data_IF_536734905732
#
_entry.id   IF_536734905732
#
_cell.length_a   1.000
_cell.length_b   1.000
_cell.length_c   1.000
_cell.angle_alpha   90.00
_cell.angle_beta   90.00
_cell.angle_gamma   90.00
#
_symmetry.space_group_name_H-M   'P 1'
#
loop_
_entity.id
_entity.type
_entity.pdbx_description
1 polymer ?
#
# COMPACT_ATOMS: atom_id res chain seq x y z
N UNK A 1 -43.82 -5.71 -21.53
CA UNK A 1 -42.73 -4.86 -21.16
C UNK A 1 -41.48 -5.38 -20.64
N UNK A 2 -40.02 -5.79 -20.94
CA UNK A 2 -39.64 -6.25 -20.79
C UNK A 2 -38.24 -5.76 -19.77
N UNK A 3 -37.66 -5.77 -18.52
CA UNK A 3 -36.69 -5.01 -17.39
C UNK A 3 -35.41 -5.68 -18.57
N UNK A 4 -34.64 -4.38 -18.63
CA UNK A 4 -33.10 -4.79 -18.77
C UNK A 4 -32.63 -6.11 -18.18
N UNK A 5 -31.58 -6.30 -18.91
CA UNK A 5 -30.84 -7.63 -18.15
C UNK A 5 -29.26 -7.10 -17.84
N UNK A 6 -29.18 -6.29 -17.02
CA UNK A 6 -27.97 -4.93 -16.99
C UNK A 6 -27.04 -5.78 -16.16
N UNK A 7 -27.52 -6.46 -14.92
CA UNK A 7 -26.35 -7.54 -14.09
C UNK A 7 -25.48 -8.30 -14.33
N UNK A 8 -26.04 -9.23 -15.54
CA UNK A 8 -24.95 -10.36 -15.85
C UNK A 8 -23.85 -10.33 -16.37
N UNK A 9 -23.69 -8.62 -17.27
CA UNK A 9 -22.67 -8.43 -18.87
C UNK A 9 -21.53 -7.99 -17.55
N UNK A 10 -21.48 -7.93 -16.21
CA UNK A 10 -20.80 -7.00 -15.64
C UNK A 10 -19.76 -7.83 -14.94
N UNK A 11 -20.64 -9.06 -14.56
CA UNK A 11 -19.66 -10.11 -13.24
C UNK A 11 -19.42 -10.74 -14.27
N UNK A 12 -19.35 -11.49 -15.62
CA UNK A 12 -18.81 -12.08 -16.58
C UNK A 12 -17.92 -11.54 -17.22
N UNK A 13 -17.31 -10.28 -17.31
CA UNK A 13 -16.58 -9.19 -17.94
C UNK A 13 -15.35 -8.88 -16.11
N UNK A 14 -15.84 -9.03 -15.49
CA UNK A 14 -15.11 -9.26 -14.25
C UNK A 14 -14.21 -10.49 -13.95
N UNK A 15 -15.13 -11.55 -14.36
CA UNK A 15 -14.73 -12.70 -14.03
C UNK A 15 -13.71 -13.36 -15.46
N UNK A 16 -14.16 -12.99 -16.42
CA UNK A 16 -13.03 -13.39 -17.95
C UNK A 16 -11.29 -11.89 -17.45
N UNK A 17 -11.52 -10.96 -17.08
CA UNK A 17 -10.57 -10.36 -16.54
C UNK A 17 -9.97 -10.81 -15.94
N UNK A 18 -10.08 -11.57 -14.18
CA UNK A 18 -9.85 -12.29 -13.30
C UNK A 18 -8.88 -13.77 -13.80
N UNK A 19 -9.72 -14.02 -14.50
CA UNK A 19 -9.33 -15.32 -15.57
C UNK A 19 -7.95 -15.08 -16.36
N UNK A 20 -8.14 -14.17 -16.98
CA UNK A 20 -7.17 -13.92 -18.00
C UNK A 20 -6.01 -12.69 -17.43
N UNK A 21 -5.70 -12.13 -15.92
CA UNK A 21 -5.15 -12.14 -14.88
C UNK A 21 -4.37 -13.02 -14.46
N UNK A 22 -5.00 -14.06 -13.83
CA UNK A 22 -4.37 -15.13 -13.51
C UNK A 22 -3.72 -16.27 -14.70
N UNK A 23 -4.28 -16.50 -16.00
CA UNK A 23 -3.47 -17.05 -16.97
C UNK A 23 -1.94 -16.73 -16.48
N UNK A 24 -2.24 -15.49 -16.88
CA UNK A 24 -1.19 -13.96 -17.40
C UNK A 24 -0.06 -14.40 -15.98
N UNK A 25 -0.77 -14.74 -15.01
CA UNK A 25 0.57 -15.02 -14.01
C UNK A 25 0.96 -16.15 -13.49
N UNK A 26 0.49 -17.20 -13.96
CA UNK A 26 0.53 -18.56 -13.78
C UNK A 26 1.80 -18.90 -15.00
N UNK A 27 1.99 -17.85 -16.15
CA UNK A 27 2.78 -18.13 -17.46
C UNK A 27 4.32 -17.42 -17.11
N UNK A 28 3.73 -16.71 -16.29
CA UNK A 28 4.75 -15.19 -15.86
C UNK A 28 5.65 -15.96 -14.62
N UNK A 29 5.83 -16.65 -13.95
CA UNK A 29 6.33 -17.44 -12.98
C UNK A 29 6.69 -19.09 -13.59
N UNK A 30 6.79 -19.70 -14.91
CA UNK A 30 7.66 -20.75 -15.72
C UNK A 30 8.70 -20.98 -15.08
N UNK A 31 9.64 -19.88 -15.16
CA UNK A 31 11.24 -19.35 -15.22
C UNK A 31 11.32 -19.61 -13.92
N UNK A 32 10.55 -19.40 -12.80
CA UNK A 32 10.63 -19.27 -11.45
C UNK A 32 10.75 -21.04 -11.17
N UNK A 33 9.31 -21.70 -11.71
CA UNK A 33 9.25 -23.44 -11.60
C UNK A 33 10.42 -24.08 -12.19
N UNK A 34 10.96 -23.83 -13.58
CA UNK A 34 11.87 -24.44 -14.16
C UNK A 34 13.26 -24.65 -13.51
N UNK A 35 13.42 -23.66 -13.00
CA UNK A 35 14.96 -23.68 -11.58
C UNK A 35 14.64 -24.30 -10.79
N UNK A 36 13.40 -25.11 -10.39
CA UNK A 36 13.97 -25.28 -8.44
C UNK A 36 12.83 -26.82 -8.91
N UNK A 37 13.39 -27.48 -7.44
CA UNK A 37 12.65 -29.03 -7.70
C UNK A 37 11.61 -28.68 -6.06
N UNK A 38 10.81 -28.77 -6.50
CA UNK A 38 9.79 -28.44 -4.91
C UNK A 38 10.12 -29.65 -4.12
N UNK A 39 10.10 -30.86 -4.46
CA UNK A 39 10.28 -32.10 -3.71
C UNK A 39 11.60 -31.29 -2.99
N UNK A 40 12.24 -31.01 -2.61
CA UNK A 40 13.60 -30.87 -2.33
C UNK A 40 13.82 -29.44 -1.72
N UNK A 41 13.27 -28.68 -2.20
CA UNK A 41 13.36 -27.24 -1.30
C UNK A 41 11.72 -26.00 -0.66
N UNK A 42 11.93 -25.94 0.38
CA UNK A 42 10.69 -25.27 0.70
C UNK A 42 9.97 -23.97 0.29
N UNK A 43 10.54 -23.76 -0.52
CA UNK A 43 10.19 -22.57 -1.68
C UNK A 43 8.93 -22.54 -1.75
N UNK A 44 7.70 -21.56 -1.75
CA UNK A 44 6.73 -21.46 -2.34
C UNK A 44 6.79 -21.70 -4.02
N UNK A 45 5.47 -23.28 -4.34
CA UNK A 45 5.87 -23.00 -5.88
C UNK A 45 4.45 -22.38 -6.31
N UNK A 46 4.27 -21.18 -5.92
CA UNK A 46 3.28 -20.34 -6.75
C UNK A 46 1.90 -21.37 -6.83
N UNK A 47 1.23 -21.95 -5.99
CA UNK A 47 -0.80 -22.51 -6.39
C UNK A 47 -0.79 -22.11 -5.41
N UNK A 48 -0.46 -21.66 -4.34
CA UNK A 48 -1.61 -20.47 -3.46
C UNK A 48 -1.95 -19.34 -4.13
N UNK A 49 -3.63 -19.31 -4.51
CA UNK A 49 -3.80 -18.09 -5.09
C UNK A 49 -3.87 -17.02 -3.55
N UNK A 50 -3.41 -15.97 -4.17
CA UNK A 50 -3.15 -14.89 -3.37
C UNK A 50 -4.16 -13.99 -3.91
N UNK A 51 -4.93 -13.28 -2.96
CA UNK A 51 -5.54 -12.00 -3.46
C UNK A 51 -4.76 -11.06 -3.37
N UNK A 52 -5.41 -10.28 -4.73
CA UNK A 52 -4.79 -9.36 -5.48
C UNK A 52 -5.48 -7.94 -3.93
N UNK A 53 -4.07 -7.11 -3.97
CA UNK A 53 -4.28 -5.93 -2.96
C UNK A 53 -4.76 -4.77 -4.30
N UNK A 54 -5.18 -3.32 -3.31
CA UNK A 54 -5.71 -2.77 -4.11
C UNK A 54 -4.35 -1.45 -4.08
N UNK A 55 -3.57 -1.88 -3.02
CA UNK A 55 -2.35 -0.98 -2.94
C UNK A 55 -1.22 -2.03 -3.16
N UNK A 56 -0.13 -1.97 -4.51
CA UNK A 56 0.86 -2.95 -4.37
C UNK A 56 2.03 -3.40 -3.70
N UNK A 57 2.34 -4.69 -3.40
CA UNK A 57 3.22 -4.76 -2.21
C UNK A 57 4.63 -5.13 -2.36
N UNK A 58 5.24 -4.33 -1.63
CA UNK A 58 7.14 -4.99 -2.05
C UNK A 58 7.10 -5.67 -0.77
N UNK A 59 8.71 -6.52 -1.30
CA UNK A 59 9.22 -7.16 -0.03
C UNK A 59 10.64 -7.03 0.00
N UNK A 60 11.68 -6.93 0.50
CA UNK A 60 13.43 -7.44 0.80
C UNK A 60 13.46 -8.35 1.75
N UNK A 61 14.09 -9.16 0.93
CA UNK A 61 15.10 -10.27 1.27
C UNK A 61 15.64 -10.38 1.51
N UNK A 62 16.85 -10.79 2.86
CA UNK A 62 18.12 -10.57 3.25
C UNK A 62 18.40 -12.15 2.89
N UNK A 63 19.21 -12.61 1.82
CA UNK A 63 19.84 -13.92 0.95
C UNK A 63 21.30 -13.77 1.59
N UNK A 64 21.25 -15.24 2.45
CA UNK A 64 23.02 -15.32 2.49
C UNK A 64 23.08 -16.89 1.51
N UNK A 65 23.46 -16.15 0.19
CA UNK A 65 23.83 -17.79 -0.49
C UNK A 65 24.99 -17.50 -1.01
N UNK A 66 25.70 -17.37 -1.95
CA UNK A 66 27.47 -17.82 -2.23
C UNK A 66 27.61 -16.37 -1.69
N UNK A 67 26.79 -15.05 -2.07
CA UNK A 67 27.29 -13.89 -1.27
C UNK A 67 25.87 -13.28 -0.47
N UNK A 68 26.20 -12.71 0.34
CA UNK A 68 25.02 -11.88 1.16
C UNK A 68 24.41 -10.72 -0.21
N UNK A 69 23.06 -11.18 -0.26
CA UNK A 69 22.85 -9.72 -0.93
C UNK A 69 21.08 -9.91 -0.30
N UNK A 70 20.51 -8.42 -0.95
CA UNK A 70 18.72 -8.24 -0.44
C UNK A 70 18.02 -8.45 -2.03
N UNK A 71 17.20 -9.23 -2.23
CA UNK A 71 16.36 -9.33 -2.81
C UNK A 71 14.81 -7.79 -2.86
N UNK A 72 14.75 -7.40 -3.80
CA UNK A 72 13.91 -6.51 -3.47
C UNK A 72 12.84 -6.80 -4.48
N UNK A 73 11.58 -7.08 -4.07
CA UNK A 73 10.29 -7.62 -4.89
C UNK A 73 9.21 -6.95 -4.89
N UNK A 74 9.16 -5.96 -6.33
CA UNK A 74 8.06 -5.51 -6.27
C UNK A 74 6.56 -5.78 -7.28
N UNK A 75 5.53 -5.86 -6.21
CA UNK A 75 4.28 -6.61 -6.88
C UNK A 75 3.68 -5.74 -8.14
N UNK A 76 3.56 -6.92 -9.31
CA UNK A 76 3.29 -5.67 -10.53
C UNK A 76 2.51 -7.18 -11.21
N UNK A 77 1.34 -7.23 -11.97
CA UNK A 77 0.33 -8.34 -12.65
C UNK A 77 0.48 -9.32 -11.73
N UNK A 78 0.22 -9.79 -10.33
CA UNK A 78 -0.07 -10.71 -9.92
C UNK A 78 0.83 -11.81 -9.59
N UNK A 79 2.47 -11.26 -9.82
CA UNK A 79 3.93 -11.71 -9.91
C UNK A 79 4.87 -10.71 -8.87
N UNK A 80 5.87 -10.73 -8.47
CA UNK A 80 6.90 -10.23 -8.07
C UNK A 80 8.26 -9.92 -9.13
N UNK A 81 7.76 -8.36 -9.36
CA UNK A 81 9.29 -8.40 -10.48
C UNK A 81 10.64 -8.39 -8.82
N UNK A 82 11.68 -8.65 -9.43
CA UNK A 82 12.44 -8.90 -8.68
C UNK A 82 14.10 -8.88 -9.35
N UNK A 83 14.74 -8.21 -8.24
CA UNK A 83 15.77 -7.44 -8.15
C UNK A 83 17.01 -7.85 -6.87
N UNK A 84 18.02 -8.55 -7.06
CA UNK A 84 18.76 -8.96 -6.35
C UNK A 84 19.83 -7.55 -6.55
N UNK A 85 19.97 -6.81 -5.24
CA UNK A 85 20.99 -6.13 -5.23
C UNK A 85 22.14 -6.02 -4.05
N UNK A 86 23.11 -6.00 -4.79
CA UNK A 86 23.92 -6.85 -4.33
C UNK A 86 24.93 -6.47 -3.13
N UNK A 87 24.88 -5.32 -2.85
CA UNK A 87 25.27 -4.92 -1.39
C UNK A 87 24.08 -4.01 -0.45
N UNK A 88 23.30 -4.65 -0.61
CA UNK A 88 21.73 -3.81 -0.05
C UNK A 88 21.36 -2.66 -0.49
N UNK A 89 19.83 -1.61 -0.13
CA UNK A 89 19.52 -0.53 -0.32
C UNK A 89 20.56 0.39 0.38
N UNK A 90 20.56 1.40 0.36
CA UNK A 90 21.30 2.87 0.70
C UNK A 90 20.35 3.75 0.80
N UNK A 91 20.60 4.60 2.09
CA UNK A 91 19.63 6.10 2.23
C UNK A 91 20.97 7.26 1.59
N UNK A 92 21.76 6.59 1.43
CA UNK A 92 22.51 7.88 0.76
C UNK A 92 21.62 7.85 -0.49
N UNK A 93 21.39 9.21 -1.22
CA UNK A 93 20.70 9.13 -2.38
C UNK A 93 22.56 9.45 -3.61
N UNK A 94 23.40 9.49 -2.82
CA UNK A 94 24.60 9.40 -3.49
C UNK A 94 25.14 8.09 -4.01
N UNK A 95 24.58 7.07 -3.22
CA UNK A 95 24.68 5.89 -3.65
C UNK A 95 24.17 5.24 -5.13
N UNK A 96 24.80 4.32 -5.73
CA UNK A 96 24.08 3.66 -7.08
C UNK A 96 24.42 2.34 -6.38
N UNK A 97 23.34 1.02 -6.03
CA UNK A 97 23.64 0.26 -5.47
C UNK A 97 23.32 -1.28 -7.08
N UNK A 98 23.75 -1.82 -7.24
CA UNK A 98 24.15 -2.45 -8.34
C UNK A 98 22.52 -3.70 -8.21
N UNK A 99 21.57 -3.61 -8.95
CA UNK A 99 20.48 -3.96 -8.59
C UNK A 99 20.20 -5.20 -10.25
N UNK A 100 20.46 -6.24 -9.89
CA UNK A 100 20.45 -7.43 -11.20
C UNK A 100 18.99 -7.82 -11.29
N UNK A 101 18.67 -7.98 -12.14
CA UNK A 101 17.11 -8.60 -12.48
C UNK A 101 17.13 -9.72 -12.44
N UNK A 102 15.99 -10.46 -11.87
CA UNK A 102 16.25 -11.95 -12.03
C UNK A 102 14.39 -12.14 -12.36
N UNK A 103 14.16 -13.55 -12.27
CA UNK A 103 13.11 -14.03 -12.82
C UNK A 103 11.73 -13.57 -11.85
N UNK A 104 10.63 -13.65 -12.49
CA UNK A 104 9.46 -12.97 -11.64
C UNK A 104 9.31 -14.16 -10.92
N UNK A 105 8.51 -13.51 -9.60
CA UNK A 105 8.46 -14.69 -8.43
C UNK A 105 6.99 -14.71 -7.96
N UNK A 106 6.68 -15.66 -7.29
CA UNK A 106 5.25 -15.91 -7.41
C UNK A 106 4.51 -15.34 -6.17
N UNK A 107 3.95 -14.36 -5.98
CA UNK A 107 3.13 -13.86 -4.66
C UNK A 107 3.46 -13.79 -3.10
N UNK A 108 3.16 -15.43 -3.13
CA UNK A 108 3.08 -16.15 -1.94
C UNK A 108 4.83 -16.28 -1.57
N UNK A 109 6.04 -16.02 -2.42
CA UNK A 109 6.97 -15.89 -2.09
C UNK A 109 7.24 -14.63 -0.91
N UNK A 110 6.59 -13.70 -0.77
CA UNK A 110 7.18 -12.82 -0.20
C UNK A 110 6.48 -13.18 1.28
N UNK A 111 6.37 -14.21 2.10
CA UNK A 111 6.37 -14.37 3.52
C UNK A 111 7.35 -16.09 3.29
N UNK A 112 8.00 -16.00 2.38
CA UNK A 112 8.69 -17.00 2.86
C UNK A 112 10.40 -16.40 3.49
N UNK A 113 10.28 -16.98 4.45
CA UNK A 113 11.75 -17.12 5.25
C UNK A 113 12.39 -18.70 5.38
N UNK A 114 13.33 -19.26 5.34
CA UNK A 114 13.86 -20.85 5.43
C UNK A 114 15.25 -20.53 4.67
N UNK A 115 15.40 -21.73 4.70
CA UNK A 115 16.57 -22.10 4.29
C UNK A 115 16.55 -22.97 3.06
N UNK A 116 17.23 -22.44 2.00
CA UNK A 116 17.30 -23.26 0.53
C UNK A 116 18.22 -24.23 0.08
N UNK A 117 18.04 -25.78 0.49
CA UNK A 117 19.28 -26.66 0.17
C UNK A 117 20.40 -26.13 -0.70
N UNK A 118 21.57 -26.54 -0.17
CA UNK A 118 23.12 -26.51 -0.87
C UNK A 118 22.91 -27.16 -2.26
N UNK A 119 23.03 -26.63 -3.21
CA UNK A 119 22.86 -27.08 -4.55
C UNK A 119 21.73 -27.21 -5.35
N UNK A 120 20.96 -26.52 -4.60
CA UNK A 120 20.10 -25.94 -5.33
C UNK A 120 19.84 -24.65 -5.96
N UNK A 121 18.86 -24.36 -6.89
CA UNK A 121 19.30 -22.78 -7.44
C UNK A 121 18.66 -22.05 -6.19
N UNK A 122 18.96 -20.64 -5.95
CA UNK A 122 19.74 -19.94 -4.98
C UNK A 122 19.75 -20.81 -3.68
N UNK A 123 20.49 -21.34 -3.37
CA UNK A 123 20.83 -22.22 -2.05
C UNK A 123 21.61 -21.02 -1.07
N UNK A 124 20.62 -21.22 0.06
CA UNK A 124 21.13 -20.33 0.85
C UNK A 124 20.08 -19.84 1.93
N UNK A 125 20.20 -19.21 2.92
CA UNK A 125 19.18 -18.58 4.06
C UNK A 125 18.41 -17.01 3.65
N UNK A 126 17.28 -17.33 3.52
CA UNK A 126 16.54 -16.31 2.98
C UNK A 126 15.78 -15.55 4.55
N UNK A 127 16.11 -14.48 4.73
CA UNK A 127 15.54 -13.67 5.66
C UNK A 127 14.63 -12.81 5.56
N UNK A 128 13.00 -12.22 6.01
CA UNK A 128 12.50 -11.60 5.56
C UNK A 128 12.66 -9.88 6.46
N UNK A 129 13.43 -9.11 5.19
CA UNK A 129 14.29 -8.07 6.12
C UNK A 129 13.69 -6.53 6.07
N UNK A 130 12.50 -6.46 4.71
CA UNK A 130 11.37 -5.31 5.01
C UNK A 130 10.78 -5.85 4.21
N UNK A 131 9.55 -4.85 4.59
CA UNK A 131 7.81 -5.36 3.58
C UNK A 131 7.00 -4.17 3.69
N UNK A 132 6.03 -4.18 2.93
CA UNK A 132 5.20 -2.65 3.05
C UNK A 132 4.34 -2.76 1.43
N UNK A 133 4.20 -1.33 1.27
CA UNK A 133 3.64 -1.26 0.07
C UNK A 133 4.49 -0.07 -1.00
N UNK A 134 4.24 -0.08 -2.21
CA UNK A 134 5.05 0.71 -3.40
C UNK A 134 4.08 1.79 -4.15
N UNK A 135 4.33 2.49 -4.67
CA UNK A 135 3.44 3.27 -5.47
C UNK A 135 4.80 3.78 -6.53
N UNK A 136 4.33 3.36 -7.84
CA UNK A 136 5.12 3.81 -9.07
C UNK A 136 4.85 5.74 -9.37
N UNK A 137 5.80 6.27 -9.45
CA UNK A 137 5.41 7.70 -10.38
C UNK A 137 5.58 7.70 -11.34
N UNK A 138 4.24 7.84 -12.15
CA UNK A 138 3.58 7.05 -13.53
C UNK A 138 3.37 5.62 -13.31
N UNK A 139 2.80 5.29 -14.80
CA UNK A 139 3.00 3.84 -15.06
C UNK A 139 3.97 2.71 -15.09
N UNK A 140 4.11 1.79 -14.50
CA UNK A 140 4.83 1.01 -14.18
C UNK A 140 5.34 0.39 -14.64
N UNK A 141 4.80 -0.05 -16.18
CA UNK A 141 5.09 -1.16 -16.89
C UNK A 141 5.82 0.33 -17.99
N UNK A 142 5.65 1.32 -18.15
CA UNK A 142 6.38 2.19 -19.04
C UNK A 142 7.61 2.66 -18.26
N UNK A 143 7.86 2.61 -17.43
CA UNK A 143 9.21 2.48 -16.87
C UNK A 143 10.22 1.31 -16.45
N UNK A 144 9.63 0.36 -16.74
CA UNK A 144 10.27 -0.80 -16.81
C UNK A 144 10.55 -1.08 -18.42
N UNK A 145 9.73 -0.33 -19.02
CA UNK A 145 9.99 -0.74 -20.85
C UNK A 145 11.32 0.44 -21.14
N UNK A 146 11.26 2.00 -20.39
CA UNK A 146 11.59 3.18 -20.95
C UNK A 146 13.39 3.02 -20.37
N UNK A 147 13.59 1.95 -19.46
CA UNK A 147 14.74 2.01 -18.67
C UNK A 147 15.17 3.12 -17.58
N UNK A 148 13.77 3.15 -17.05
CA UNK A 148 13.50 4.09 -15.11
C UNK A 148 12.12 3.96 -14.55
N UNK A 149 12.41 3.11 -13.76
CA UNK A 149 11.20 3.35 -12.70
C UNK A 149 11.15 4.16 -11.53
N UNK A 150 10.85 4.91 -11.63
CA UNK A 150 10.65 5.83 -10.17
C UNK A 150 9.46 5.35 -8.96
N UNK A 151 9.67 5.30 -8.05
CA UNK A 151 8.29 4.52 -7.03
C UNK A 151 8.74 5.42 -5.68
N UNK A 152 7.68 5.46 -5.07
CA UNK A 152 7.81 5.57 -3.26
C UNK A 152 7.89 4.19 -2.57
N UNK A 153 8.88 3.86 -1.33
CA UNK A 153 8.52 2.79 -0.63
C UNK A 153 7.56 3.17 1.15
N UNK A 154 7.01 2.59 1.00
CA UNK A 154 6.65 2.12 2.14
C UNK A 154 6.60 1.36 3.10
N UNK A 155 7.53 0.77 3.70
CA UNK A 155 7.64 -0.26 4.33
C UNK A 155 8.06 0.23 6.16
N UNK A 156 8.29 -1.32 6.54
CA UNK A 156 9.07 -1.08 8.03
C UNK A 156 10.35 -0.24 8.70
N UNK A 157 11.06 -0.20 7.60
CA UNK A 157 12.41 0.29 7.23
C UNK A 157 12.64 1.09 5.82
N UNK A 158 12.31 0.87 5.14
CA UNK A 158 12.53 1.96 3.88
C UNK A 158 11.35 2.74 3.70
N UNK A 159 11.60 3.67 3.17
CA UNK A 159 10.50 4.90 3.27
C UNK A 159 11.08 5.84 1.96
N UNK A 160 10.21 6.50 1.59
CA UNK A 160 10.26 7.81 0.46
C UNK A 160 10.43 7.11 -0.89
N UNK A 161 11.12 8.14 -1.41
CA UNK A 161 11.64 7.98 -3.09
C UNK A 161 12.32 7.17 -3.43
N UNK A 162 12.55 6.24 -4.31
CA UNK A 162 13.48 5.53 -4.94
C UNK A 162 13.34 5.26 -6.72
N UNK A 163 14.66 4.90 -7.16
CA UNK A 163 14.60 4.81 -8.56
C UNK A 163 15.12 3.67 -8.89
N UNK A 164 15.00 2.94 -9.77
CA UNK A 164 15.40 1.75 -10.48
C UNK A 164 16.14 2.16 -11.90
N UNK A 165 17.19 2.45 -12.77
CA UNK A 165 17.28 2.82 -13.72
C UNK A 165 18.57 1.38 -14.21
N UNK A 166 17.65 1.48 -15.56
CA UNK A 166 18.76 0.50 -16.77
C UNK A 166 20.02 0.52 -17.41
N UNK A 167 21.02 0.04 -16.63
CA UNK A 167 22.00 0.06 -17.57
C UNK A 167 22.02 0.01 -18.74
N UNK A 168 22.78 0.89 -19.32
CA UNK A 168 22.63 0.64 -21.62
C UNK A 168 23.92 -0.18 -21.70
N UNK A 169 25.29 0.06 -20.91
CA UNK A 169 26.49 -0.84 -21.51
C UNK A 169 26.41 -1.81 -20.51
N UNK A 170 26.40 -2.75 -20.12
CA UNK A 170 26.55 -3.91 -19.26
C UNK A 170 27.82 -5.00 -20.28
N UNK A 171 28.69 -5.25 -18.78
CA UNK A 171 29.82 -6.17 -19.67
C UNK A 171 29.07 -7.63 -19.13
N UNK A 172 28.32 -8.05 -19.05
CA UNK A 172 27.74 -9.56 -18.98
C UNK A 172 26.98 -9.95 -20.55
N UNK A 173 27.74 -9.31 -21.25
CA UNK A 173 27.48 -9.56 -22.77
C UNK A 173 26.17 -10.21 -22.72
N UNK A 174 24.76 -9.13 -22.48
CA UNK A 174 23.35 -9.30 -22.65
C UNK A 174 23.02 -10.88 -21.87
N UNK A 175 23.75 -11.27 -20.91
CA UNK A 175 23.41 -13.05 -20.47
C UNK A 175 22.23 -12.47 -18.74
N UNK A 176 22.41 -10.93 -18.49
CA UNK A 176 22.04 -10.39 -17.07
C UNK A 176 21.19 -8.77 -18.10
N UNK A 177 20.32 -8.55 -16.73
CA UNK A 177 19.82 -6.94 -17.25
C UNK A 177 20.20 -6.68 -15.64
N UNK A 178 21.19 -5.38 -15.34
CA UNK A 178 21.84 -4.90 -14.39
C UNK A 178 21.15 -3.17 -14.78
N UNK A 179 20.79 -2.89 -13.42
CA UNK A 179 19.49 -1.81 -13.08
C UNK A 179 20.42 -1.12 -11.58
N UNK A 180 20.73 -0.04 -11.53
CA UNK A 180 20.92 0.61 -10.38
C UNK A 180 19.71 1.10 -9.15
N UNK A 181 19.77 0.47 -7.91
CA UNK A 181 18.84 1.60 -7.24
C UNK A 181 19.38 2.23 -6.47
N UNK A 182 18.67 3.44 -6.62
CA UNK A 182 19.31 4.59 -6.18
C UNK A 182 18.09 4.81 -5.10
N UNK A 183 18.45 5.93 -4.19
CA UNK A 183 17.65 6.51 -3.30
C UNK A 183 17.31 7.50 -3.52
N UNK A 184 15.83 8.40 -3.36
CA UNK A 184 15.42 10.10 -3.75
C UNK A 184 16.12 11.41 -2.91
N UNK A 185 16.17 12.12 -3.07
CA UNK A 185 16.73 13.05 -2.24
C UNK A 185 15.21 13.71 -1.31
N UNK A 186 15.04 13.09 -0.42
CA UNK A 186 13.58 13.66 0.17
C UNK A 186 13.94 13.03 1.63
N UNK A 187 12.53 13.47 2.65
CA UNK A 187 12.98 13.76 4.28
C UNK A 187 13.04 12.21 4.49
N UNK A 188 12.70 11.49 3.91
CA UNK A 188 13.01 10.04 4.47
C UNK A 188 14.35 9.51 4.43
N UNK A 189 15.12 10.27 3.84
CA UNK A 189 16.57 9.98 4.33
C UNK A 189 17.30 10.18 5.67
N UNK A 190 17.97 9.09 6.27
CA UNK A 190 18.65 9.62 7.42
C UNK A 190 20.44 9.19 7.84
N UNK A 191 20.94 10.14 7.87
CA UNK A 191 22.31 9.75 7.93
C UNK A 191 23.05 8.94 7.13
N UNK A 192 24.05 7.55 8.01
CA UNK A 192 24.88 6.77 6.78
C UNK A 192 24.05 5.77 6.10
N UNK A 193 24.27 5.54 5.11
CA UNK A 193 23.48 5.30 3.90
C UNK A 193 23.18 3.40 4.57
N UNK A 194 24.41 3.03 5.08
CA UNK A 194 24.35 1.77 5.66
C UNK A 194 23.69 1.42 6.93
N UNK A 195 23.16 2.40 7.53
CA UNK A 195 22.57 2.10 8.95
C UNK A 195 21.87 1.16 9.30
N UNK A 196 20.66 1.39 8.39
CA UNK A 196 19.39 0.41 8.30
C UNK A 196 20.09 -1.04 8.10
N UNK A 197 21.44 -1.71 6.92
CA UNK A 197 21.52 -3.11 7.22
C UNK A 197 22.17 -3.43 8.29
N UNK A 198 22.31 -2.30 9.15
CA UNK A 198 23.17 -3.39 10.56
C UNK A 198 22.17 -4.77 11.36
N UNK A 199 21.08 -4.03 11.16
CA UNK A 199 19.74 -4.53 12.35
C UNK A 199 19.99 -6.10 11.23
N UNK A 200 20.26 -7.10 12.24
CA UNK A 200 20.59 -8.66 11.75
C UNK A 200 18.96 -9.58 11.98
N UNK A 201 17.70 -8.62 12.40
CA UNK A 201 16.46 -9.78 12.75
C UNK A 201 15.53 -9.49 11.71
N UNK A 202 14.77 -10.14 11.44
CA UNK A 202 13.61 -10.70 10.52
C UNK A 202 12.38 -9.59 11.22
N UNK A 203 11.82 -8.49 10.51
CA UNK A 203 10.61 -8.50 10.45
C UNK A 203 9.41 -8.81 11.47
N UNK A 204 9.61 -10.18 10.22
CA UNK A 204 8.35 -10.79 10.25
C UNK A 204 8.50 -12.08 11.45
N UNK A 205 9.33 -12.44 11.72
CA UNK A 205 9.86 -13.88 12.56
C UNK A 205 10.62 -12.75 14.20
N UNK A 206 10.97 -11.86 14.06
CA UNK A 206 12.23 -11.26 14.87
C UNK A 206 13.39 -12.47 14.77
N UNK A 207 13.69 -13.17 13.85
CA UNK A 207 15.31 -14.10 13.90
C UNK A 207 16.02 -13.45 13.30
N UNK A 208 17.28 -14.37 13.48
CA UNK A 208 18.70 -13.59 12.37
C UNK A 208 18.69 -14.81 11.41
N UNK A 209 19.44 -14.56 10.48
CA UNK A 209 19.69 -15.42 9.34
C UNK A 209 20.26 -16.74 10.21
N UNK A 210 21.40 -17.25 11.36
CA UNK A 210 21.67 -18.08 12.03
C UNK A 210 20.70 -18.58 12.50
N UNK A 211 19.65 -18.06 13.04
CA UNK A 211 18.47 -18.57 14.22
C UNK A 211 17.33 -19.91 12.84
N UNK A 212 17.79 -18.79 11.56
CA UNK A 212 16.52 -19.17 10.36
C UNK A 212 17.50 -20.28 10.18
N UNK A 213 18.61 -20.76 9.86
CA UNK A 213 19.59 -21.48 9.33
C UNK A 213 19.41 -22.70 10.27
N UNK A 214 19.56 -22.48 11.70
CA UNK A 214 19.09 -23.83 12.63
C UNK A 214 17.66 -24.12 12.64
N UNK A 215 17.01 -23.75 11.73
CA UNK A 215 15.90 -24.09 11.86
C UNK A 215 14.61 -23.52 13.49
N UNK A 216 15.33 -22.96 14.19
CA UNK A 216 14.52 -22.38 15.51
C UNK A 216 13.08 -22.03 15.04
N UNK A 217 12.37 -22.60 15.50
CA UNK A 217 10.66 -22.58 15.36
C UNK A 217 10.27 -21.07 15.64
N UNK A 218 10.01 -20.06 14.73
CA UNK A 218 9.23 -18.94 15.10
C UNK A 218 8.47 -18.84 13.59
N UNK A 219 7.57 -19.06 13.15
CA UNK A 219 6.88 -19.03 12.02
C UNK A 219 6.54 -17.48 11.92
N UNK A 220 7.64 -16.78 9.81
CA UNK A 220 7.29 -15.04 10.42
C UNK A 220 5.58 -15.06 9.94
N UNK A 221 5.17 -13.82 10.46
CA UNK A 221 3.62 -13.24 10.36
C UNK A 221 3.62 -13.36 9.38
N UNK A 222 2.47 -13.84 8.35
CA UNK A 222 2.19 -13.67 6.78
C UNK A 222 1.78 -12.00 6.61
N UNK A 223 2.52 -11.58 5.96
CA UNK A 223 1.74 -10.31 5.16
C UNK A 223 0.74 -10.19 3.84
N UNK A 224 1.74 -10.85 3.03
CA UNK A 224 1.17 -11.35 1.70
C UNK A 224 -0.02 -12.31 1.56
N UNK A 225 0.25 -13.95 2.59
CA UNK A 225 -0.85 -14.68 2.05
C UNK A 225 -1.78 -15.01 3.35
N UNK A 226 -1.96 -13.76 3.82
CA UNK A 226 -2.64 -13.37 5.50
C UNK A 226 -3.93 -14.16 5.02
N UNK A 227 -4.92 -14.73 5.07
CA UNK A 227 -5.81 -15.03 5.22
C UNK A 227 -6.60 -14.25 6.32
N UNK A 228 -7.48 -13.04 5.99
CA UNK A 228 -8.13 -12.38 6.89
C UNK A 228 -9.13 -13.58 7.66
N UNK A 229 -8.31 -14.51 8.77
CA UNK A 229 -9.42 -14.97 9.73
C UNK A 229 -10.48 -14.19 10.17
N UNK A 230 -11.82 -14.13 9.61
CA UNK A 230 -12.90 -13.64 10.14
C UNK A 230 -13.20 -13.93 11.76
N UNK A 231 -12.20 -13.93 12.56
CA UNK A 231 -13.05 -13.68 14.02
C UNK A 231 -13.51 -12.26 14.35
N UNK A 232 -14.85 -12.89 14.11
CA UNK A 232 -15.76 -11.50 14.54
C UNK A 232 -15.14 -10.88 16.07
N UNK A 233 -14.50 -9.89 16.31
CA UNK A 233 -14.33 -8.94 16.96
C UNK A 233 -15.86 -8.70 16.83
N UNK A 234 -17.05 -8.52 17.20
CA UNK A 234 -17.96 -8.31 17.54
C UNK A 234 -17.95 -7.24 18.63
N UNK A 235 -17.67 -5.71 18.53
CA UNK A 235 -17.70 -5.10 19.62
C UNK A 235 -19.17 -4.45 19.69
N UNK A 236 -19.57 -4.93 20.89
CA UNK A 236 -21.08 -4.91 21.55
C UNK A 236 -21.22 -3.08 21.82
N UNK A 237 -21.62 -2.67 21.02
CA UNK A 237 -21.62 -1.08 21.70
C UNK A 237 -22.61 -1.20 23.26
N UNK A 238 -22.06 -1.55 24.46
CA UNK A 238 -22.39 -1.15 25.55
C UNK A 238 -23.06 0.49 25.82
N UNK A 239 -24.08 0.03 26.26
CA UNK A 239 -24.93 1.77 26.59
C UNK A 239 -23.65 2.84 26.76
N UNK A 240 -23.05 3.77 26.36
CA UNK A 240 -22.38 4.96 26.89
C UNK A 240 -23.09 5.77 27.61
N UNK A 241 -22.81 6.20 29.03
CA UNK A 241 -23.07 7.46 29.79
C UNK A 241 -22.89 8.43 29.21
N UNK A 242 -23.96 9.37 29.21
CA UNK A 242 -23.85 10.58 28.64
C UNK A 242 -22.64 11.12 29.09
N UNK A 243 -21.39 11.71 28.05
CA UNK A 243 -20.31 12.29 28.46
C UNK A 243 -20.67 13.39 28.99
N UNK A 244 -20.25 13.85 30.32
CA UNK A 244 -20.50 15.20 30.96
C UNK A 244 -19.14 15.87 29.93
N UNK A 245 -19.92 17.21 30.05
CA UNK A 245 -19.67 18.26 29.22
C UNK A 245 -18.16 18.65 29.49
N UNK A 246 -17.02 18.54 28.98
CA UNK A 246 -15.75 19.13 29.34
C UNK A 246 -14.82 20.29 27.90
N UNK A 247 -15.48 21.45 28.62
CA UNK A 247 -15.08 22.58 28.29
C UNK A 247 -13.72 22.33 28.19
N UNK A 248 -12.71 21.89 27.61
CA UNK A 248 -11.22 22.20 27.74
C UNK A 248 -10.73 22.44 25.92
N UNK A 249 -10.36 23.57 25.49
CA UNK A 249 -10.18 23.86 23.90
C UNK A 249 -8.59 22.22 24.50
N UNK A 250 -8.89 21.23 23.43
CA UNK A 250 -7.99 20.13 23.25
C UNK A 250 -6.94 21.12 21.79
N UNK A 251 -5.55 20.56 22.18
CA UNK A 251 -4.42 21.15 20.84
C UNK A 251 -4.95 20.05 19.48
N UNK A 252 -4.86 20.17 18.79
CA UNK A 252 -5.04 20.10 17.44
C UNK A 252 -4.50 18.66 17.29
N UNK A 253 -4.09 17.81 17.31
CA UNK A 253 -3.28 16.39 16.80
C UNK A 253 -2.68 16.84 16.13
N UNK A 254 -0.96 16.36 15.35
CA UNK A 254 -0.35 16.67 14.26
C UNK A 254 -0.84 15.42 13.08
N UNK A 255 -1.28 14.60 14.06
CA UNK A 255 -1.72 13.41 12.98
C UNK A 255 -2.61 12.31 13.68
N UNK A 256 -3.06 11.71 13.59
CA UNK A 256 -3.64 10.10 13.85
C UNK A 256 -3.91 9.28 12.99
N UNK A 257 -2.90 8.67 13.95
CA UNK A 257 -2.91 6.35 13.06
C UNK A 257 -4.39 6.36 12.52
N UNK A 258 -4.51 6.30 11.21
CA UNK A 258 -6.06 5.84 10.42
C UNK A 258 -6.24 4.38 10.87
N UNK A 259 -7.58 4.16 11.70
CA UNK A 259 -7.88 2.89 11.74
C UNK A 259 -8.24 2.51 10.32
N UNK A 260 -8.13 0.96 10.23
CA UNK A 260 -7.58 0.25 9.49
C UNK A 260 -8.71 -0.92 9.71
N UNK A 261 -9.85 -0.93 8.34
CA UNK A 261 -10.73 -1.75 8.13
C UNK A 261 -10.83 -3.28 8.26
N UNK A 262 -11.35 -4.22 8.68
CA UNK A 262 -10.86 -5.53 8.25
C UNK A 262 -11.36 -6.12 7.21
N UNK A 263 -11.20 -6.65 6.21
CA UNK A 263 -11.70 -7.12 4.76
C UNK A 263 -12.74 -8.45 5.37
N UNK A 264 -13.98 -7.73 5.01
CA UNK A 264 -15.13 -8.81 5.25
C UNK A 264 -15.80 -9.66 4.15
N UNK A 265 -15.77 -10.73 3.56
CA UNK A 265 -16.24 -11.64 2.49
C UNK A 265 -17.33 -10.95 1.99
N UNK A 266 -18.59 -10.75 2.94
CA UNK A 266 -19.87 -10.33 2.90
C UNK A 266 -19.91 -8.70 3.71
N UNK A 267 -20.76 -7.78 2.92
CA UNK A 267 -21.38 -6.72 4.23
C UNK A 267 -22.68 -7.19 5.17
N UNK A 268 -22.38 -6.69 6.26
CA UNK A 268 -23.37 -7.53 7.55
C UNK A 268 -24.92 -6.72 7.20
N UNK A 269 -25.72 -7.42 6.79
CA UNK A 269 -27.41 -6.61 6.56
C UNK A 269 -27.87 -6.45 8.28
N UNK A 270 -26.85 -6.55 9.41
CA UNK A 270 -27.72 -6.33 10.92
C UNK A 270 -28.31 -4.84 10.84
N UNK A 271 -28.88 -4.38 11.65
CA UNK A 271 -29.28 -3.00 11.84
C UNK A 271 -28.33 -2.56 13.19
N UNK A 272 -27.93 -1.26 12.44
CA UNK A 272 -27.21 -0.48 12.91
C UNK A 272 -26.12 -0.69 12.42
N UNK A 273 -26.05 -1.01 11.55
CA UNK A 273 -24.42 -0.65 10.24
C UNK A 273 -24.66 0.06 9.28
N UNK A 274 -23.48 0.95 9.02
CA UNK A 274 -23.51 2.03 7.88
C UNK A 274 -22.99 1.45 6.67
N UNK A 275 -22.98 1.03 5.68
CA UNK A 275 -22.21 0.95 4.45
C UNK A 275 -21.75 2.35 3.50
N UNK A 276 -20.48 2.07 3.26
CA UNK A 276 -19.95 2.47 2.42
C UNK A 276 -19.40 2.21 1.02
N UNK A 277 -19.04 3.33 0.26
CA UNK A 277 -18.09 2.81 -0.94
C UNK A 277 -16.77 2.35 -0.74
N UNK A 278 -16.08 1.24 -1.29
CA UNK A 278 -14.94 1.52 -1.09
C UNK A 278 -14.22 2.27 -2.60
N UNK A 279 -13.93 3.72 -2.10
CA UNK A 279 -12.90 4.06 -3.08
C UNK A 279 -11.70 3.45 -3.33
N UNK A 280 -11.42 3.55 -4.51
CA UNK A 280 -9.85 2.70 -5.04
C UNK A 280 -8.79 4.54 -5.20
N UNK A 281 -8.29 4.92 -4.05
CA UNK A 281 -7.61 6.46 -4.28
C UNK A 281 -6.09 5.98 -2.97
N UNK A 282 -5.83 7.24 -2.80
CA UNK A 282 -5.02 7.50 -2.24
C UNK A 282 -5.50 8.08 -0.41
N UNK A 283 -5.82 7.33 0.59
CA UNK A 283 -6.08 7.49 1.93
C UNK A 283 -5.17 8.72 2.56
N UNK A 284 -5.52 10.12 2.82
CA UNK A 284 -5.08 10.92 3.14
C UNK A 284 -5.83 11.61 4.38
N UNK A 285 -5.03 12.09 5.15
CA UNK A 285 -6.00 12.69 6.63
C UNK A 285 -5.23 14.34 6.04
N UNK A 286 -6.30 15.22 5.85
CA UNK A 286 -6.53 16.62 5.65
C UNK A 286 -6.28 17.44 7.09
N UNK A 287 -5.77 18.28 7.53
CA UNK A 287 -5.38 19.20 8.55
C UNK A 287 -5.36 20.38 8.46
N UNK A 288 -6.61 21.18 8.74
CA UNK A 288 -6.11 22.20 8.68
C UNK A 288 -6.30 23.13 10.13
N UNK A 289 -5.48 24.57 10.20
CA UNK A 289 -4.98 24.80 11.44
C UNK A 289 -4.85 25.90 11.04
N UNK A 290 -5.41 27.60 11.62
CA UNK A 290 -5.40 28.84 11.52
C UNK A 290 -5.23 29.09 9.51
N UNK A 291 -5.97 28.78 9.31
CA UNK A 291 -6.23 28.56 7.29
C UNK A 291 -4.91 27.89 6.50
N UNK A 292 -3.98 27.35 7.66
CA UNK A 292 -2.89 26.34 6.96
C UNK A 292 -3.68 24.89 6.63
N UNK A 293 -3.49 24.28 5.64
CA UNK A 293 -4.22 22.71 5.14
C UNK A 293 -2.73 22.20 4.94
N UNK A 294 -2.77 21.11 5.26
CA UNK A 294 -1.93 20.03 5.15
C UNK A 294 -2.05 18.52 4.54
N UNK A 295 -1.75 18.30 3.67
CA UNK A 295 -2.73 16.31 3.31
C UNK A 295 -0.79 15.40 3.62
N UNK A 296 -1.68 14.71 4.40
CA UNK A 296 -0.26 13.54 4.90
C UNK A 296 -1.03 12.09 5.01
N UNK A 297 -0.21 11.27 4.22
CA UNK A 297 -0.27 9.83 3.81
C UNK A 297 -1.29 8.97 5.06
N UNK A 298 -1.38 8.31 4.76
CA UNK A 298 -2.14 7.21 6.22
C UNK A 298 -0.86 7.00 7.13
N UNK A 299 0.14 7.32 6.60
CA UNK A 299 1.70 7.04 7.63
C UNK A 299 2.12 8.81 7.54
N UNK A 300 1.18 9.67 7.43
CA UNK A 300 1.85 10.67 8.44
C UNK A 300 2.78 11.48 7.53
N UNK A 301 3.24 10.60 6.08
CA UNK A 301 4.12 11.93 5.42
C UNK A 301 3.19 12.83 4.58
N UNK A 302 4.13 13.90 4.60
CA UNK A 302 3.00 14.99 3.90
C UNK A 302 3.73 15.21 2.31
N UNK A 303 2.30 15.26 1.79
CA UNK A 303 2.02 15.37 0.67
C UNK A 303 1.15 16.90 -0.04
N UNK A 304 1.49 17.52 0.80
CA UNK A 304 0.53 19.07 0.66
C UNK A 304 1.08 19.51 -0.53
N UNK A 305 2.69 19.57 -0.87
CA UNK A 305 2.70 20.24 -2.24
C UNK A 305 2.35 19.39 -3.53
N UNK A 306 2.30 18.09 -3.12
CA UNK A 306 1.62 17.29 -4.35
C UNK A 306 0.11 17.83 -4.84
N UNK A 307 -0.06 18.40 -3.79
CA UNK A 307 -2.35 18.49 -3.96
C UNK A 307 -1.86 19.90 -3.72
N UNK A 308 -1.32 21.19 -3.92
CA UNK A 308 -1.70 22.50 -3.54
C UNK A 308 -2.57 23.00 -3.89
N UNK A 309 -3.44 22.71 -4.85
CA UNK A 309 -4.66 23.32 -5.17
C UNK A 309 -5.71 22.69 -4.22
N UNK A 310 -6.14 21.62 -4.05
CA UNK A 310 -6.66 20.90 -2.70
C UNK A 310 -6.45 21.85 -1.72
N UNK A 311 -4.81 21.62 -1.16
CA UNK A 311 -4.86 22.53 -0.26
C UNK A 311 -5.23 24.07 0.08
N UNK A 312 -4.99 24.60 -1.04
CA UNK A 312 -5.27 26.28 -1.57
C UNK A 312 -6.60 25.92 -0.68
N UNK A 313 -7.80 25.37 -1.53
CA UNK A 313 -9.18 25.26 -1.48
C UNK A 313 -9.41 24.69 0.07
N UNK A 314 -8.63 23.42 0.82
CA UNK A 314 -9.21 23.58 1.74
C UNK A 314 -8.72 24.23 3.38
N UNK A 315 -7.83 25.33 2.91
CA UNK A 315 -7.62 26.39 4.01
C UNK A 315 -8.47 26.92 4.07
N UNK A 316 -9.59 27.43 3.43
CA UNK A 316 -11.10 28.12 3.60
C UNK A 316 -11.64 27.36 4.58
N UNK A 317 -11.20 25.98 5.11
CA UNK A 317 -12.07 25.35 6.11
C UNK A 317 -12.00 26.10 7.12
N UNK A 318 -12.94 25.72 8.27
CA UNK A 318 -12.56 25.98 9.80
C UNK A 318 -11.52 24.58 10.24
N UNK A 319 -10.27 24.91 11.17
CA UNK A 319 -9.71 24.11 11.87
C UNK A 319 -10.75 22.64 11.81
N UNK A 320 -9.81 21.92 11.32
CA UNK A 320 -10.55 20.79 11.69
C UNK A 320 -9.49 19.43 11.00
N UNK A 321 -9.47 18.09 11.54
CA UNK A 321 -8.53 17.21 10.78
C UNK A 321 -9.80 16.14 10.45
N UNK A 322 -9.82 15.70 9.10
CA UNK A 322 -10.14 14.78 8.65
C UNK A 322 -9.46 13.55 7.99
N UNK A 323 -10.35 12.47 8.24
CA UNK A 323 -9.81 11.38 7.18
C UNK A 323 -10.57 10.88 5.81
N UNK A 324 -9.76 10.69 4.90
CA UNK A 324 -10.82 10.96 3.64
C UNK A 324 -9.59 10.18 2.81
N UNK A 325 -9.87 10.34 1.29
CA UNK A 325 -9.53 9.56 0.42
C UNK A 325 -9.41 10.49 -1.00
N UNK A 326 -8.22 10.68 -1.34
CA UNK A 326 -7.67 11.37 -2.69
C UNK A 326 -8.21 10.71 -4.05
N UNK A 327 -8.95 11.08 -5.08
CA UNK A 327 -9.32 9.91 -6.00
C UNK A 327 -9.64 10.96 -7.43
N UNK A 328 -9.34 10.32 -8.49
CA UNK A 328 -9.35 10.63 -9.85
C UNK A 328 -10.95 10.07 -10.08
N UNK A 329 -11.96 10.57 -10.74
CA UNK A 329 -13.21 10.04 -11.53
C UNK A 329 -13.10 10.08 -13.19
N UNK A 330 -13.52 8.90 -13.52
CA UNK A 330 -14.28 9.18 -14.93
C UNK A 330 -14.94 9.21 -15.51
N UNK A 331 -15.13 9.04 -17.14
CA UNK A 331 -16.51 10.17 -17.30
C UNK A 331 -17.91 9.37 -16.63
N UNK A 332 -17.82 8.46 -16.33
CA UNK A 332 -18.76 7.86 -15.66
C UNK A 332 -19.12 8.37 -14.14
N UNK A 333 -18.06 9.02 -13.81
CA UNK A 333 -18.08 9.42 -12.05
C UNK A 333 -18.05 8.11 -11.11
N UNK A 334 -16.89 7.32 -11.63
CA UNK A 334 -16.23 6.04 -11.15
C UNK A 334 -15.00 6.56 -10.96
N UNK A 335 -14.41 5.87 -9.84
CA UNK A 335 -12.96 5.95 -9.54
C UNK A 335 -11.86 5.04 -10.43
N UNK A 336 -10.78 6.11 -10.94
CA UNK A 336 -10.20 5.87 -11.82
C UNK A 336 -8.50 5.72 -11.65
N UNK A 337 -8.09 5.19 -10.47
CA UNK A 337 -6.56 4.92 -10.03
C UNK A 337 -5.55 5.34 -10.80
N UNK A 338 -5.75 4.64 -12.10
CA UNK A 338 -4.65 4.79 -12.98
C UNK A 338 -4.52 6.85 -13.51
N UNK A 339 -5.97 7.11 -13.91
CA UNK A 339 -5.73 8.43 -13.87
C UNK A 339 -5.33 9.64 -12.95
N UNK A 340 -6.00 8.89 -11.45
CA UNK A 340 -4.69 9.43 -10.62
C UNK A 340 -3.52 9.20 -10.35
N UNK A 341 -2.72 7.84 -10.90
CA UNK A 341 -1.38 8.47 -10.69
C UNK A 341 -0.59 9.07 -11.55
N UNK A 342 -1.98 8.76 -12.97
CA UNK A 342 -1.08 9.96 -14.21
C UNK A 342 -1.02 11.45 -13.67
N UNK A 343 -2.48 11.88 -13.15
CA UNK A 343 -2.49 13.27 -12.61
C UNK A 343 -1.32 13.53 -11.35
N UNK A 344 -0.78 12.83 -10.87
CA UNK A 344 0.27 13.14 -9.47
C UNK A 344 1.82 12.89 -10.77
N UNK A 345 1.59 11.97 -11.68
CA UNK A 345 3.23 12.26 -12.54
C UNK A 345 3.42 13.45 -13.19
N UNK A 346 2.13 13.84 -13.80
CA UNK A 346 2.35 14.92 -14.61
C UNK A 346 2.45 16.41 -13.93
N UNK A 347 1.89 16.38 -12.38
CA UNK A 347 1.58 17.36 -11.56
C UNK A 347 0.59 17.97 -11.75
N UNK A 348 -0.36 17.83 -12.89
CA UNK A 348 -1.71 17.86 -12.96
C UNK A 348 -3.30 17.26 -12.08
N UNK A 349 -3.10 17.80 -10.81
CA UNK A 349 -4.18 17.58 -9.90
C UNK A 349 -5.35 18.12 -9.76
N UNK A 350 -5.35 19.10 -10.66
CA UNK A 350 -6.73 19.99 -10.77
C UNK A 350 -8.28 19.41 -10.98
N UNK A 351 -8.10 18.08 -10.91
CA UNK A 351 -9.32 16.84 -11.48
C UNK A 351 -9.73 16.25 -10.30
N UNK A 352 -8.58 15.91 -9.19
CA UNK A 352 -8.64 15.23 -8.23
C UNK A 352 -9.64 15.68 -7.44
N UNK A 353 -10.44 14.88 -6.60
CA UNK A 353 -11.33 15.04 -5.27
C UNK A 353 -11.31 14.05 -4.01
N UNK A 354 -10.54 14.87 -2.94
CA UNK A 354 -11.06 14.68 -1.35
C UNK A 354 -12.08 14.09 -1.33
N UNK A 355 -12.47 13.28 -0.79
CA UNK A 355 -13.69 12.40 -0.18
C UNK A 355 -13.40 12.25 1.17
N UNK A 356 -13.43 12.85 1.76
CA UNK A 356 -13.77 13.14 3.28
C UNK A 356 -14.88 12.03 4.09
N UNK A 357 -14.92 11.31 4.74
CA UNK A 357 -15.87 9.85 5.14
C UNK A 357 -15.20 10.13 6.93
N UNK A 358 -14.31 10.55 7.21
CA UNK A 358 -14.19 11.14 8.90
C UNK A 358 -14.10 12.52 9.24
N UNK A 359 -14.69 12.65 10.12
CA UNK A 359 -13.93 13.90 11.10
C UNK A 359 -13.56 13.60 12.68
N UNK A 360 -12.21 14.20 12.77
CA UNK A 360 -11.81 12.96 13.85
C UNK A 360 -11.61 14.70 14.83
N UNK A 361 -11.69 16.04 14.41
CA UNK A 361 -11.41 17.20 15.30
C UNK A 361 -11.70 17.90 14.38
N UNK A 362 -12.60 19.10 15.26
CA UNK A 362 -13.15 19.91 14.71
C UNK A 362 -13.71 21.05 15.89
N UNK A 363 -13.62 22.63 15.75
CA UNK A 363 -13.74 23.60 16.87
C UNK A 363 -13.18 23.37 18.17
N UNK A 364 -11.83 22.68 18.24
CA UNK A 364 -11.04 22.66 19.66
C UNK A 364 -11.47 21.12 20.35
N UNK A 365 -12.85 20.31 19.60
CA UNK A 365 -12.35 19.50 20.05
C UNK A 365 -12.28 18.33 19.37
N UNK A 366 -12.02 17.00 20.16
CA UNK A 366 -11.42 15.91 19.76
C UNK A 366 -12.62 14.94 19.40
N UNK A 367 -12.96 14.66 18.66
CA UNK A 367 -14.27 13.98 18.06
C UNK A 367 -14.35 12.41 18.25
N UNK A 368 -13.24 11.96 18.15
CA UNK A 368 -13.36 10.44 18.06
C UNK A 368 -13.62 9.35 18.72
N UNK A 369 -14.27 9.85 20.17
CA UNK A 369 -15.18 9.42 21.11
C UNK A 369 -16.47 9.55 20.42
N UNK A 370 -16.78 10.61 19.85
CA UNK A 370 -18.53 10.55 19.05
C UNK A 370 -18.27 9.14 18.22
N UNK A 371 -19.73 8.55 18.47
CA UNK A 371 -20.32 7.49 17.51
C UNK A 371 -20.03 8.17 16.10
N UNK A 372 -19.49 7.60 15.02
CA UNK A 372 -19.24 7.62 13.52
C UNK A 372 -20.50 8.31 12.88
N UNK A 373 -21.54 7.99 13.44
CA UNK A 373 -22.94 9.13 12.72
C UNK A 373 -22.78 10.31 13.05
N UNK A 374 -22.66 10.42 14.32
CA UNK A 374 -22.54 11.74 15.18
C UNK A 374 -20.86 12.72 14.38
N UNK A 375 -20.22 12.11 14.05
CA UNK A 375 -18.87 12.46 13.30
C UNK A 375 -19.52 13.38 11.62
N UNK A 376 -20.18 12.12 10.85
CA UNK A 376 -20.47 12.43 9.55
C UNK A 376 -21.76 13.72 9.46
N UNK A 377 -22.11 13.59 10.96
CA UNK A 377 -23.53 14.66 10.62
C UNK A 377 -22.92 16.05 10.65
N UNK A 378 -21.66 16.38 11.67
CA UNK A 378 -20.69 17.49 11.64
C UNK A 378 -19.99 18.01 10.48
N UNK A 379 -19.88 16.81 9.60
CA UNK A 379 -18.87 16.58 8.64
C UNK A 379 -19.59 17.18 6.99
N UNK A 380 -20.60 16.76 6.69
CA UNK A 380 -21.54 17.16 5.73
C UNK A 380 -21.54 18.75 5.94
N UNK A 381 -21.82 19.33 6.50
CA UNK A 381 -22.22 21.29 6.52
C UNK A 381 -20.71 21.73 5.91
N UNK A 382 -19.67 20.86 6.57
CA UNK A 382 -18.48 21.57 6.31
C UNK A 382 -18.00 21.98 4.99
N UNK A 383 -18.59 20.87 3.72
CA UNK A 383 -17.96 20.98 2.57
C UNK A 383 -19.45 21.65 1.19
N UNK A 384 -20.26 22.11 1.64
CA UNK A 384 -21.53 22.71 1.02
C UNK A 384 -20.89 23.80 0.32
N UNK A 385 -20.08 24.45 -0.03
CA UNK A 385 -19.49 25.14 -1.23
C UNK A 385 -17.92 24.69 -1.66
N UNK A 386 -17.45 23.74 -1.69
CA UNK A 386 -16.56 23.44 -2.51
C UNK A 386 -16.39 22.64 -3.32
N UNK A 387 -15.79 23.11 -4.90
CA UNK A 387 -15.67 22.03 -5.81
C UNK A 387 -14.37 20.81 -5.49
N UNK A 388 -13.25 20.65 -4.70
CA UNK A 388 -12.14 20.02 -4.84
C UNK A 388 -12.70 19.17 -3.55
N UNK A 389 -13.28 19.52 -2.75
CA UNK A 389 -13.92 18.72 -1.57
C UNK A 389 -15.26 18.34 -1.39
N UNK A 390 -15.25 17.34 -1.40
CA UNK A 390 -16.75 16.36 -0.88
C UNK A 390 -16.91 15.64 -0.04
N UNK A 391 -17.79 15.94 0.55
CA UNK A 391 -18.70 14.71 1.09
C UNK A 391 -19.02 13.27 1.09
N UNK A 392 -18.37 12.57 1.32
CA UNK A 392 -18.86 10.97 0.85
C UNK A 392 -20.06 11.26 1.76
N UNK A 393 -21.50 11.39 1.32
CA UNK A 393 -22.74 11.03 1.94
C UNK A 393 -23.57 10.31 0.51
N UNK A 394 -23.02 10.16 -0.57
CA UNK A 394 -24.59 8.90 -0.96
C UNK A 394 -24.75 7.46 -0.60
N UNK A 395 -25.89 7.59 -0.39
CA UNK A 395 -26.80 6.25 0.03
C UNK A 395 -26.05 5.31 0.90
N UNK A 396 -26.38 5.61 2.32
CA UNK A 396 -26.72 5.19 3.14
C UNK A 396 -28.09 5.91 3.94
N UNK A 397 -29.17 6.04 2.98
CA UNK A 397 -30.54 6.63 4.29
C UNK A 397 -30.45 5.42 5.54
N UNK A 398 -29.74 6.22 6.26
CA UNK A 398 -29.80 5.40 7.63
C UNK A 398 -31.48 5.47 7.86
N UNK A 399 -31.94 4.48 7.27
CA UNK A 399 -33.26 4.30 7.60
C UNK A 399 -33.48 3.43 9.59
N UNK A 400 -33.62 4.51 10.09
CA UNK A 400 -33.50 4.28 11.78
C UNK A 400 -35.37 3.18 11.90
N UNK A 401 -35.85 3.01 10.50
CA UNK A 401 -37.17 2.70 10.88
C UNK A 401 -37.71 1.03 10.41
N UNK A 402 -36.28 0.58 10.09
CA UNK A 402 -36.68 -1.12 9.49
C UNK A 402 -35.70 -1.63 10.66
#
# INVERSE_FOLDING_TARGET
MAKPRWGFVNALSKAKQKMAKAISAKSRVTKYRAKRDFATTSEPAGKKAVSSSSTLRFVIQRHDARRLHYDLRLELDGVFKSWAVTRGPSLDPNDKRLAVEVEDHPLEYGDFEGTIPKGQYGGGTVQLWDRGYWIAEGDPHDGLKRVELKFSLEGERLKGGWVLVRMKNDRSDGKRTNWLLIKHRDDARAGDGDALLTDPKSIASGRSLDAIAAGKSKAPTSFITRKLSVSGAVVRSTSVKKPARYSTTVAMPRFIEPQLCKLVERATSEPGWGHEVKFDGYRMQLRVENNDAQLRTRKGIDWTAKFGDMAAAASALPDCLLDGEVVALDKHAEPDFAALQGALSEHNTDELIYFAFDLLFAGGEDLRELPLRDRKARLKPLFAKSSYLSVWARHAEWDASK
#
